data_IF_986571140419
#
_entry.id   IF_986571140419
#
_cell.length_a   1.000
_cell.length_b   1.000
_cell.length_c   1.000
_cell.angle_alpha   90.00
_cell.angle_beta   90.00
_cell.angle_gamma   90.00
#
_symmetry.space_group_name_H-M   'P 1'
#
loop_
_entity.id
_entity.type
_entity.pdbx_description
1 polymer ?
#
# COMPACT_ATOMS: atom_id res chain seq x y z
N UNK A 1 8.39 -5.59 -4.42
CA UNK A 1 7.42 -5.82 -4.90
C UNK A 1 7.34 -4.14 -5.58
N UNK A 2 6.70 -2.97 -5.00
CA UNK A 2 6.60 -1.54 -5.11
C UNK A 2 7.61 -0.66 -5.91
N UNK A 3 8.75 -1.15 -4.91
CA UNK A 3 9.98 -0.75 -5.42
C UNK A 3 10.41 -1.04 -6.55
N UNK A 4 10.09 -2.27 -6.88
CA UNK A 4 10.35 -2.51 -8.53
C UNK A 4 9.48 -2.39 -9.01
N UNK A 5 8.27 -1.70 -9.02
CA UNK A 5 7.51 -1.29 -10.18
C UNK A 5 7.77 0.31 -10.04
N UNK A 6 8.40 1.20 -9.07
CA UNK A 6 8.80 2.55 -9.08
C UNK A 6 9.56 2.25 -10.51
N UNK A 7 10.92 1.27 -10.34
CA UNK A 7 11.88 1.25 -11.08
C UNK A 7 11.54 1.17 -12.56
N UNK A 8 10.87 0.65 -12.77
CA UNK A 8 10.14 0.21 -13.84
C UNK A 8 9.61 1.42 -14.37
N UNK A 9 8.70 2.33 -13.70
CA UNK A 9 8.24 3.60 -13.77
C UNK A 9 9.68 4.88 -14.68
N UNK A 10 9.95 4.78 -13.34
CA UNK A 10 11.02 5.94 -13.40
C UNK A 10 11.96 5.23 -14.09
N UNK A 11 12.92 4.77 -14.12
CA UNK A 11 13.95 4.12 -14.56
C UNK A 11 15.21 4.23 -14.04
N UNK A 12 14.62 4.72 -12.31
CA UNK A 12 15.48 4.78 -10.56
C UNK A 12 14.94 4.48 -9.69
N UNK A 13 15.65 4.38 -8.47
CA UNK A 13 14.97 4.29 -6.92
C UNK A 13 14.93 5.12 -6.77
N UNK A 14 13.18 5.51 -5.90
CA UNK A 14 12.77 6.25 -5.79
C UNK A 14 13.45 6.53 -3.95
N UNK A 15 13.46 7.66 -3.37
CA UNK A 15 14.09 8.04 -2.18
C UNK A 15 12.84 7.02 -1.44
N UNK A 16 12.99 7.13 -0.47
CA UNK A 16 12.35 5.99 0.85
C UNK A 16 10.72 6.45 0.98
N UNK A 17 10.99 8.03 1.48
CA UNK A 17 9.97 8.70 1.66
C UNK A 17 8.99 8.71 0.51
N UNK A 18 9.50 9.58 -0.84
CA UNK A 18 8.71 9.39 -1.94
C UNK A 18 8.41 8.32 -2.46
N UNK A 19 8.48 7.03 -2.23
CA UNK A 19 8.55 5.40 -2.75
C UNK A 19 7.31 5.34 -1.59
N UNK A 20 7.19 5.24 -0.16
CA UNK A 20 5.99 5.09 0.94
C UNK A 20 4.83 5.86 0.84
N UNK A 21 5.25 7.21 0.92
CA UNK A 21 3.98 8.68 1.05
C UNK A 21 3.52 8.85 -0.15
N UNK A 22 4.35 9.05 -1.56
CA UNK A 22 3.80 9.45 -2.47
C UNK A 22 3.56 8.19 -3.89
N UNK A 23 4.29 7.25 -4.16
CA UNK A 23 4.44 6.12 -5.31
C UNK A 23 2.89 5.11 -4.32
N UNK A 24 3.55 4.68 -3.25
CA UNK A 24 2.80 3.55 -2.93
C UNK A 24 1.16 3.78 -2.30
N UNK A 25 1.41 5.29 -1.68
CA UNK A 25 0.30 6.30 -1.74
C UNK A 25 -0.80 6.05 -2.68
N UNK A 26 -0.26 6.62 -3.72
CA UNK A 26 -1.25 6.85 -5.30
C UNK A 26 -1.65 5.27 -5.56
N UNK A 27 -1.00 4.21 -5.79
CA UNK A 27 -1.26 2.98 -6.14
C UNK A 27 -2.53 1.86 -5.70
N UNK A 28 -2.10 2.30 -4.29
CA UNK A 28 -2.63 1.96 -3.69
C UNK A 28 -3.94 2.01 -2.75
N UNK A 29 -4.22 3.28 -3.36
CA UNK A 29 -5.62 4.57 -3.16
C UNK A 29 -5.99 4.04 -4.37
N UNK A 30 -5.26 4.31 -5.66
CA UNK A 30 -6.38 3.60 -6.81
C UNK A 30 -6.67 1.97 -6.76
N UNK A 31 -5.85 1.21 -6.34
CA UNK A 31 -6.67 -0.30 -6.27
C UNK A 31 -7.32 -0.07 -5.42
N UNK A 32 -7.41 0.49 -4.29
CA UNK A 32 -8.43 0.71 -2.95
C UNK A 32 -9.90 0.84 -3.48
N UNK A 33 -9.96 2.10 -4.34
CA UNK A 33 -10.93 2.49 -4.74
C UNK A 33 -11.47 1.49 -6.17
N UNK A 34 -10.94 1.43 -6.59
CA UNK A 34 -11.40 0.49 -7.52
C UNK A 34 -12.09 -1.02 -6.87
N UNK A 35 -11.62 -1.30 -5.93
CA UNK A 35 -12.08 -2.79 -5.21
C UNK A 35 -13.42 -1.84 -4.46
N UNK A 36 -13.26 -1.02 -3.72
CA UNK A 36 -14.64 -0.41 -3.51
C UNK A 36 -15.60 -0.11 -4.16
N UNK A 37 -15.76 0.09 -5.19
CA UNK A 37 -16.41 0.42 -6.50
C UNK A 37 -16.91 -1.01 -6.79
N UNK A 38 -16.13 -2.26 -6.91
CA UNK A 38 -16.63 -3.42 -7.26
C UNK A 38 -17.24 -4.53 -6.31
N UNK A 39 -16.80 -4.03 -4.85
CA UNK A 39 -17.28 -4.60 -4.00
C UNK A 39 -18.84 -3.86 -3.12
N UNK A 40 -18.40 -2.52 -3.00
CA UNK A 40 -19.49 -1.85 -2.62
C UNK A 40 -19.14 -1.71 -1.17
N UNK A 41 -18.12 -2.55 -0.75
CA UNK A 41 -18.39 -2.92 0.94
C UNK A 41 -17.06 -2.43 1.19
N UNK A 42 -16.58 -1.73 2.05
CA UNK A 42 -15.32 -1.24 2.38
C UNK A 42 -14.35 -1.75 3.24
N UNK A 43 -15.07 -2.85 4.18
CA UNK A 43 -14.30 -3.97 4.59
C UNK A 43 -13.06 -4.92 3.72
N UNK A 44 -13.46 -4.95 2.50
CA UNK A 44 -12.56 -5.53 1.34
C UNK A 44 -11.52 -4.95 1.27
N UNK A 45 -11.63 -3.24 0.61
CA UNK A 45 -10.57 -2.17 0.73
C UNK A 45 -9.44 -2.17 1.93
N UNK A 46 -9.48 -2.21 2.99
CA UNK A 46 -8.51 -2.84 4.02
C UNK A 46 -8.12 -3.53 4.18
N UNK A 47 -8.24 -4.63 4.17
CA UNK A 47 -7.75 -6.19 3.99
C UNK A 47 -7.04 -6.14 2.95
N UNK A 48 -7.35 -5.71 2.18
CA UNK A 48 -6.45 -5.55 0.41
C UNK A 48 -5.24 -4.78 0.49
N UNK A 49 -5.40 -3.86 0.71
CA UNK A 49 -4.16 -2.83 1.05
C UNK A 49 -3.35 -2.55 2.44
N UNK A 50 -3.77 -3.60 3.21
CA UNK A 50 -2.99 -4.14 4.82
C UNK A 50 -2.44 -5.42 4.25
N UNK A 51 -3.29 -6.19 3.37
CA UNK A 51 -2.62 -7.27 2.62
C UNK A 51 -1.47 -7.11 1.66
N UNK A 52 -1.41 -6.25 0.60
CA UNK A 52 -0.64 -5.46 -0.15
C UNK A 52 0.55 -5.27 -0.01
N UNK A 53 0.68 -4.25 1.64
CA UNK A 53 1.87 -4.24 2.33
C UNK A 53 2.50 -5.20 2.86
N UNK A 54 1.64 -6.28 3.50
CA UNK A 54 2.36 -7.23 4.23
C UNK A 54 3.12 -7.64 3.49
N UNK A 55 2.65 -8.62 2.30
CA UNK A 55 2.96 -9.04 1.37
C UNK A 55 4.21 -8.49 1.07
N UNK A 56 4.37 -7.04 0.58
CA UNK A 56 5.64 -6.70 0.02
C UNK A 56 6.62 -6.44 0.95
N UNK A 57 6.03 -6.04 2.55
CA UNK A 57 7.46 -6.21 3.27
C UNK A 57 7.53 -7.51 3.65
N UNK A 58 7.39 -8.52 3.53
CA UNK A 58 7.80 -9.83 3.32
C UNK A 58 8.67 -10.03 2.58
N UNK A 59 8.37 -9.42 1.23
CA UNK A 59 9.28 -9.65 0.28
C UNK A 59 10.40 -9.06 0.29
N UNK A 60 10.56 -7.42 0.80
CA UNK A 60 11.72 -6.93 1.27
C UNK A 60 12.66 -7.51 2.47
N UNK A 61 11.92 -8.04 3.50
CA UNK A 61 12.31 -8.50 4.09
C UNK A 61 12.92 -9.71 3.81
N UNK A 62 12.73 -10.70 3.42
CA UNK A 62 13.75 -11.47 2.68
C UNK A 62 14.86 -11.62 1.66
N UNK A 63 14.18 -10.16 0.67
CA UNK A 63 16.30 -9.88 0.26
C UNK A 63 16.51 -9.13 1.00
N UNK A 64 16.50 -8.61 2.06
CA UNK A 64 17.56 -8.03 2.71
C UNK A 64 18.18 -8.66 3.49
N UNK A 65 17.41 -9.79 4.11
CA UNK A 65 18.38 -10.85 4.53
C UNK A 65 19.02 -12.29 3.56
N UNK A 66 18.98 -12.17 2.45
CA UNK A 66 19.68 -12.60 1.59
C UNK A 66 20.80 -11.77 0.89
N UNK A 67 20.67 -10.49 1.01
CA UNK A 67 21.83 -9.76 0.73
C UNK A 67 22.98 -9.63 2.03
N UNK A 68 22.41 -10.36 2.99
CA UNK A 68 23.09 -10.43 4.48
C UNK A 68 22.73 -9.03 5.75
N UNK A 69 21.45 -8.48 5.67
CA UNK A 69 21.30 -7.71 6.72
C UNK A 69 20.17 -8.25 7.57
N UNK A 70 21.05 -8.81 8.21
CA UNK A 70 20.34 -9.64 10.00
C UNK A 70 19.36 -10.63 9.47
N UNK A 71 18.57 -10.90 10.57
CA UNK A 71 17.70 -11.95 10.46
C UNK A 71 15.80 -11.43 9.60
N UNK A 72 15.04 -12.57 9.14
CA UNK A 72 14.44 -12.21 9.13
C UNK A 72 13.11 -11.44 9.04
N UNK A 73 13.07 -11.82 10.89
CA UNK A 73 12.26 -11.45 11.76
C UNK A 73 12.34 -10.18 12.07
N UNK A 74 13.75 -9.82 12.54
CA UNK A 74 14.00 -8.38 12.87
C UNK A 74 13.92 -7.22 11.09
N UNK A 75 14.11 -7.50 10.08
CA UNK A 75 14.07 -6.92 9.22
C UNK A 75 12.17 -6.50 8.77
N UNK A 76 11.55 -7.65 9.14
CA UNK A 76 10.11 -7.64 8.70
C UNK A 76 9.50 -6.73 9.69
N UNK A 77 10.22 -6.96 11.17
CA UNK A 77 9.57 -5.63 12.33
C UNK A 77 9.85 -4.77 11.69
N UNK A 78 10.96 -4.11 11.43
CA UNK A 78 11.90 -2.66 11.40
C UNK A 78 10.77 -2.08 9.96
N UNK A 79 10.66 -3.34 9.14
CA UNK A 79 9.81 -2.41 7.15
C UNK A 79 8.38 -2.67 8.20
N UNK A 80 7.89 -3.30 8.69
CA UNK A 80 6.02 -3.02 9.48
C UNK A 80 5.78 -1.61 9.99
N UNK A 81 6.96 -1.18 10.90
CA UNK A 81 7.16 0.12 11.53
C UNK A 81 7.12 0.92 10.71
N UNK A 82 8.23 0.83 9.57
CA UNK A 82 8.29 1.97 8.71
C UNK A 82 7.04 2.25 7.64
N UNK A 83 6.34 0.72 7.49
CA UNK A 83 4.99 1.11 6.22
C UNK A 83 4.10 1.28 7.54
N UNK A 84 3.68 1.11 8.99
CA UNK A 84 2.83 1.48 8.96
C UNK A 84 1.58 2.90 9.27
N UNK A 85 2.74 4.15 9.28
CA UNK A 85 2.24 5.06 8.63
C UNK A 85 1.77 5.20 7.41
N UNK A 86 2.74 5.11 6.43
CA UNK A 86 2.05 4.94 5.02
C UNK A 86 1.06 4.01 4.59
N UNK A 87 0.87 2.73 5.15
CA UNK A 87 -0.61 2.23 5.09
C UNK A 87 -1.80 2.77 5.59
N UNK A 88 -1.23 3.79 7.05
CA UNK A 88 -2.49 4.12 7.07
C UNK A 88 -3.08 5.51 6.46
N UNK A 89 -2.62 5.95 6.17
CA UNK A 89 -2.99 7.43 5.14
C UNK A 89 -3.36 6.61 4.02
N UNK A 90 -3.39 5.42 3.50
CA UNK A 90 -3.39 4.76 2.17
C UNK A 90 -5.02 4.07 2.69
N UNK A 91 -5.04 3.83 3.80
CA UNK A 91 -6.39 3.37 4.30
C UNK A 91 -7.78 4.64 4.75
N UNK A 92 -7.04 6.08 5.11
CA UNK A 92 -7.67 6.78 5.36
C UNK A 92 -8.00 8.04 4.06
N UNK A 93 -7.36 8.03 3.01
CA UNK A 93 -7.48 8.52 2.33
C UNK A 93 -8.25 7.85 1.15
N UNK A 94 -8.23 6.23 0.42
CA UNK A 94 -9.40 6.02 0.07
C UNK A 94 -10.59 5.68 0.91
N UNK A 95 -10.88 5.43 1.92
CA UNK A 95 -11.92 5.63 2.93
C UNK A 95 -12.71 6.53 2.23
N UNK A 96 -11.59 7.94 3.06
CA UNK A 96 -12.44 9.20 2.68
C UNK A 96 -13.27 9.40 1.13
N UNK A 97 -12.15 9.38 0.53
CA UNK A 97 -12.49 9.20 -1.13
C UNK A 97 -13.91 8.29 -1.36
N UNK A 98 -14.28 6.95 -1.05
CA UNK A 98 -14.88 6.36 -1.23
C UNK A 98 -16.61 6.98 -0.36
N UNK A 99 -16.41 7.63 0.45
CA UNK A 99 -17.18 7.87 1.27
C UNK A 99 -18.07 9.40 1.25
N UNK A 100 -17.20 9.92 -0.23
CA UNK A 100 -18.00 11.24 -0.75
C UNK A 100 -18.87 11.04 -1.37
N UNK A 101 -19.57 12.29 -0.71
CA UNK A 101 -21.38 12.51 -1.61
C UNK A 101 -21.36 12.02 -3.01
N UNK A 102 -20.82 12.50 -3.55
CA UNK A 102 -20.08 12.42 -5.48
C UNK A 102 -20.45 11.02 -6.05
N UNK A 103 -19.22 10.65 -5.07
CA UNK A 103 -18.55 9.15 -5.35
C UNK A 103 -19.57 7.89 -5.07
N UNK A 104 -20.47 8.16 -3.74
CA UNK A 104 -21.51 7.47 -3.06
C UNK A 104 -22.62 7.43 -4.10
N UNK A 105 -23.21 8.30 -4.64
CA UNK A 105 -24.05 8.68 -5.70
C UNK A 105 -23.92 7.39 -6.90
N UNK A 106 -22.95 7.91 -7.98
CA UNK A 106 -22.55 7.91 -8.75
C UNK A 106 -22.29 6.20 -8.81
N UNK A 107 -21.58 5.77 -7.91
CA UNK A 107 -21.36 4.15 -7.79
C UNK A 107 -22.00 3.44 -6.70
N UNK A 108 -23.48 4.17 -6.22
CA UNK A 108 -24.38 2.89 -5.20
C UNK A 108 -23.84 2.46 -4.87
N UNK A 109 -22.86 3.53 -3.52
CA UNK A 109 -22.02 2.59 -2.55
C UNK A 109 -22.76 2.75 -1.20
N UNK A 110 -23.42 1.43 -1.04
CA UNK A 110 -24.61 1.09 0.17
C UNK A 110 -23.52 1.87 1.87
#
# INVERSE_FOLDING_TARGET
MFRDMAFYIFGTQLDTFVQYFIFELIILVVIGLILGFLTKKIWPVIVVIVGLNVIDVGILAQFNVSQGEGTFFGQLMLLLVAKFFPTFYEILLTVLLLRVDWMRKIFKLV
#
